data_IF_221234823491
#
_entry.id   IF_221234823491
#
_cell.length_a   1.000
_cell.length_b   1.000
_cell.length_c   1.000
_cell.angle_alpha   90.00
_cell.angle_beta   90.00
_cell.angle_gamma   90.00
#
_symmetry.space_group_name_H-M   'P 1'
#
loop_
_entity.id
_entity.type
_entity.pdbx_description
1 polymer ?
#
# COMPACT_ATOMS: atom_id res chain seq x y z
N UNK A 1 -6.66 -14.15 -14.21
CA UNK A 1 -6.91 -13.92 -16.00
C UNK A 1 -6.79 -12.55 -15.36
N UNK A 2 -5.52 -12.20 -16.14
CA UNK A 2 -5.91 -10.55 -16.53
C UNK A 2 -6.47 -10.54 -17.77
N UNK A 3 -7.62 -9.58 -17.45
CA UNK A 3 -9.17 -8.85 -18.54
C UNK A 3 -8.08 -8.44 -19.41
N UNK A 4 -8.46 -9.15 -20.96
CA UNK A 4 -7.96 -8.79 -21.89
C UNK A 4 -8.01 -7.28 -22.71
N UNK A 5 -9.56 -6.67 -21.68
CA UNK A 5 -10.40 -5.20 -21.99
C UNK A 5 -9.93 -4.76 -20.95
N UNK A 6 -9.42 -3.77 -20.36
CA UNK A 6 -9.43 -2.78 -19.30
C UNK A 6 -10.49 -2.17 -19.89
N UNK A 7 -11.40 -1.91 -18.59
CA UNK A 7 -12.60 -1.07 -18.55
C UNK A 7 -12.03 0.31 -18.90
N UNK A 8 -12.67 1.35 -19.46
CA UNK A 8 -12.49 2.83 -19.05
C UNK A 8 -13.16 3.53 -17.36
N UNK A 9 -12.32 4.16 -17.31
CA UNK A 9 -12.25 4.50 -15.95
C UNK A 9 -13.61 5.90 -16.34
N UNK A 10 -13.80 5.57 -15.30
CA UNK A 10 -15.73 6.33 -14.93
C UNK A 10 -15.49 6.78 -13.40
N UNK A 11 -15.67 8.20 -13.12
CA UNK A 11 -15.39 9.47 -12.52
C UNK A 11 -16.64 8.73 -11.35
N UNK A 12 -17.66 8.07 -11.99
CA UNK A 12 -18.90 6.99 -10.61
C UNK A 12 -18.51 5.92 -11.06
N UNK A 13 -17.66 5.02 -9.53
CA UNK A 13 -18.09 3.41 -9.66
C UNK A 13 -18.54 3.20 -8.18
N UNK A 14 -19.71 2.33 -8.65
CA UNK A 14 -20.45 1.31 -7.60
C UNK A 14 -19.64 0.51 -6.71
N UNK A 15 -19.83 0.83 -5.68
CA UNK A 15 -19.69 -0.55 -4.59
C UNK A 15 -19.46 -1.75 -5.34
N UNK A 16 -20.40 -2.10 -5.47
CA UNK A 16 -20.66 -3.69 -6.30
C UNK A 16 -19.21 -3.89 -7.10
N UNK A 17 -18.86 -2.45 -7.92
CA UNK A 17 -17.95 -2.69 -8.98
C UNK A 17 -16.70 -2.74 -8.05
N UNK A 18 -16.31 -1.93 -7.37
CA UNK A 18 -15.03 -1.40 -6.62
C UNK A 18 -14.75 -2.75 -5.86
N UNK A 19 -16.01 -3.78 -5.55
CA UNK A 19 -15.82 -5.22 -4.74
C UNK A 19 -15.18 -5.83 -5.70
N UNK A 20 -15.61 -6.45 -6.91
CA UNK A 20 -15.79 -7.10 -8.18
C UNK A 20 -14.31 -6.87 -8.52
N UNK A 21 -13.92 -5.77 -8.75
CA UNK A 21 -12.41 -5.41 -9.29
C UNK A 21 -11.50 -5.47 -8.19
N UNK A 22 -11.61 -5.67 -7.04
CA UNK A 22 -10.55 -5.75 -5.81
C UNK A 22 -10.54 -7.32 -5.90
N UNK A 23 -11.63 -7.65 -6.03
CA UNK A 23 -11.19 -9.31 -6.07
C UNK A 23 -10.36 -9.92 -7.30
N UNK A 24 -10.98 -9.64 -8.07
CA UNK A 24 -10.28 -9.77 -9.71
C UNK A 24 -8.50 -9.19 -9.47
N UNK A 25 -8.33 -8.18 -8.35
CA UNK A 25 -6.82 -8.17 -8.29
C UNK A 25 -6.37 -8.19 -7.48
N UNK A 26 -6.37 -8.94 -6.52
CA UNK A 26 -6.23 -10.32 -5.63
C UNK A 26 -6.13 -11.51 -6.07
N UNK A 27 -6.99 -12.18 -7.57
CA UNK A 27 -6.48 -12.97 -8.49
C UNK A 27 -5.36 -13.18 -8.82
N UNK A 28 -5.41 -11.70 -9.51
CA UNK A 28 -4.27 -11.63 -10.23
C UNK A 28 -2.87 -11.26 -9.51
N UNK A 29 -3.33 -10.65 -8.55
CA UNK A 29 -1.98 -11.38 -7.59
C UNK A 29 -1.37 -12.04 -7.58
N UNK A 30 -1.86 -13.13 -7.23
CA UNK A 30 -2.01 -14.56 -6.76
C UNK A 30 -0.90 -15.12 -7.92
N UNK A 31 -1.65 -14.92 -9.27
CA UNK A 31 -1.45 -15.51 -10.50
C UNK A 31 0.26 -14.53 -11.10
N UNK A 32 0.35 -13.56 -10.67
CA UNK A 32 1.56 -13.14 -10.82
C UNK A 32 3.16 -13.45 -9.44
N UNK A 33 2.21 -14.19 -8.73
CA UNK A 33 3.55 -15.08 -8.05
C UNK A 33 3.50 -14.13 -6.74
N UNK A 34 2.17 -13.52 -6.07
CA UNK A 34 2.33 -13.33 -4.78
C UNK A 34 1.36 -14.11 -3.87
N UNK A 35 1.80 -14.64 -2.90
CA UNK A 35 1.61 -15.71 -2.20
C UNK A 35 0.22 -15.79 -1.33
N UNK A 36 0.03 -14.37 -0.76
CA UNK A 36 -1.44 -13.86 -0.67
C UNK A 36 -2.24 -12.72 -1.03
N UNK A 37 -3.14 -12.18 -1.28
CA UNK A 37 -3.80 -10.93 -1.78
C UNK A 37 -5.10 -10.74 -1.22
N UNK A 38 -5.66 -9.56 -0.53
CA UNK A 38 -6.57 -9.49 0.23
C UNK A 38 -7.42 -8.55 0.10
N UNK A 39 -8.81 -8.56 -0.29
CA UNK A 39 -9.36 -6.70 0.04
C UNK A 39 -9.50 -6.77 1.15
N UNK A 40 -9.25 -4.86 1.53
CA UNK A 40 -9.61 -4.47 2.68
C UNK A 40 -10.03 -2.82 2.66
N UNK A 41 -10.76 -2.48 3.69
CA UNK A 41 -11.35 -1.50 3.66
C UNK A 41 -10.07 -0.04 4.11
N UNK A 42 -10.53 1.37 4.40
CA UNK A 42 -9.43 2.35 4.83
C UNK A 42 -9.35 2.09 5.96
N UNK A 43 -10.31 1.57 7.29
CA UNK A 43 -10.42 1.29 8.54
C UNK A 43 -9.25 0.26 8.70
N UNK A 44 -9.08 -0.81 8.06
CA UNK A 44 -8.24 -2.02 7.96
C UNK A 44 -6.68 -1.66 8.47
N UNK A 45 -6.37 -0.31 7.76
CA UNK A 45 -5.22 0.66 7.44
C UNK A 45 -4.87 0.96 9.03
N UNK A 46 -3.86 0.15 9.79
CA UNK A 46 -3.29 1.18 11.18
C UNK A 46 -2.40 2.57 10.50
N UNK A 47 -2.67 3.34 11.27
CA UNK A 47 -2.02 4.67 10.68
C UNK A 47 -1.56 5.36 12.65
N UNK A 48 -0.74 5.14 12.98
CA UNK A 48 -0.10 5.60 14.60
C UNK A 48 1.29 6.66 14.02
N UNK A 49 0.72 7.50 14.82
CA UNK A 49 1.49 9.01 15.07
C UNK A 49 2.81 8.80 15.37
N UNK A 50 2.91 7.48 16.11
CA UNK A 50 4.45 7.31 16.61
C UNK A 50 5.08 6.61 15.48
N UNK A 51 5.00 6.58 13.83
CA UNK A 51 5.40 5.95 13.23
C UNK A 51 6.99 6.69 12.56
N UNK A 52 6.84 8.24 12.74
CA UNK A 52 7.79 9.04 12.80
C UNK A 52 8.81 8.82 13.37
N UNK A 53 8.47 8.67 14.53
CA UNK A 53 10.01 8.51 15.70
C UNK A 53 10.91 7.42 15.27
N UNK A 54 10.40 6.12 14.64
CA UNK A 54 11.36 5.41 13.97
C UNK A 54 11.97 5.75 13.26
N UNK A 55 11.96 7.04 12.78
CA UNK A 55 12.80 7.69 11.61
C UNK A 55 13.74 8.89 12.35
N UNK A 56 13.31 9.88 13.43
CA UNK A 56 13.49 10.60 14.09
C UNK A 56 14.86 10.09 15.63
N UNK A 57 14.49 8.88 15.96
CA UNK A 57 15.18 8.85 17.52
C UNK A 57 15.20 7.04 17.34
N UNK A 58 16.60 6.76 17.44
CA UNK A 58 17.54 7.44 16.76
C UNK A 58 17.11 7.77 15.40
N UNK A 59 18.00 8.86 14.92
CA UNK A 59 17.62 9.20 13.51
C UNK A 59 18.47 7.99 12.20
N UNK A 60 17.26 8.03 11.94
CA UNK A 60 17.32 6.97 10.55
C UNK A 60 18.54 7.51 9.56
N UNK A 61 19.33 6.73 9.10
CA UNK A 61 20.61 7.38 8.28
C UNK A 61 19.52 7.37 6.88
N UNK A 62 18.32 7.03 6.35
CA UNK A 62 17.85 7.59 5.49
C UNK A 62 16.86 8.47 5.47
N UNK A 63 16.42 9.36 6.65
CA UNK A 63 16.25 10.36 7.16
C UNK A 63 15.88 11.58 6.32
N UNK A 64 15.31 12.39 5.52
CA UNK A 64 15.33 13.26 4.36
C UNK A 64 15.96 13.14 3.31
N UNK A 65 16.62 11.83 2.99
CA UNK A 65 17.07 11.36 1.54
C UNK A 65 16.18 11.46 0.36
N UNK A 66 14.85 11.33 0.59
CA UNK A 66 14.18 11.24 -0.54
C UNK A 66 12.70 11.76 0.10
N UNK A 67 11.85 12.51 -1.20
CA UNK A 67 10.55 12.62 -1.09
C UNK A 67 9.63 11.79 -0.18
N UNK A 68 9.75 10.46 -0.05
CA UNK A 68 9.26 9.36 1.23
C UNK A 68 9.62 9.77 2.24
N UNK A 69 10.63 10.18 2.36
CA UNK A 69 11.49 9.97 4.02
C UNK A 69 10.86 11.67 4.70
N UNK A 70 10.90 11.42 5.88
CA UNK A 70 10.75 12.71 6.98
C UNK A 70 11.85 13.76 6.95
N UNK A 71 11.67 15.15 6.64
CA UNK A 71 10.46 15.91 6.59
C UNK A 71 9.44 15.86 5.62
N UNK A 72 9.57 15.01 4.27
CA UNK A 72 9.06 15.10 3.19
C UNK A 72 7.71 14.55 3.23
N UNK A 73 7.93 13.56 3.85
CA UNK A 73 6.40 12.51 3.80
C UNK A 73 5.56 13.42 3.98
N UNK A 74 4.10 12.76 3.82
CA UNK A 74 3.06 13.13 4.62
C UNK A 74 2.93 12.76 6.11
N UNK A 75 2.36 13.61 6.65
CA UNK A 75 2.57 13.64 8.45
C UNK A 75 1.40 12.59 8.17
N UNK A 76 1.14 11.54 9.67
CA UNK A 76 0.05 10.66 10.13
C UNK A 76 -1.14 11.11 10.09
N UNK A 77 -1.74 12.19 10.33
CA UNK A 77 -2.67 13.08 9.99
C UNK A 77 -2.98 13.44 8.79
N UNK A 78 -2.22 13.79 7.88
CA UNK A 78 -2.50 13.82 6.55
C UNK A 78 -2.55 12.80 5.81
N UNK A 79 -2.14 11.52 6.09
CA UNK A 79 -2.20 10.38 5.67
C UNK A 79 -3.43 9.42 5.95
N UNK A 80 -3.81 9.67 7.09
CA UNK A 80 -5.54 9.64 7.80
C UNK A 80 -6.57 9.92 6.19
N UNK A 81 -6.02 11.35 6.20
CA UNK A 81 -7.31 12.19 5.84
C UNK A 81 -6.88 11.60 4.21
N UNK A 82 -5.96 11.38 3.63
CA UNK A 82 -5.67 10.92 1.77
C UNK A 82 -6.56 9.34 1.61
N UNK A 83 -5.95 8.96 3.27
CA UNK A 83 -6.85 7.25 3.19
C UNK A 83 -8.03 7.11 2.99
N UNK A 84 -8.75 7.94 4.02
CA UNK A 84 -10.26 8.14 4.03
C UNK A 84 -11.02 8.40 2.36
N UNK A 85 -10.39 8.86 1.95
CA UNK A 85 -10.67 9.31 0.36
C UNK A 85 -11.24 7.96 -0.78
N UNK A 86 -10.28 7.01 0.13
CA UNK A 86 -10.71 5.81 -0.74
C UNK A 86 -11.98 4.73 0.26
N UNK A 87 -12.50 3.97 -0.90
CA UNK A 87 -13.37 3.34 -0.33
C UNK A 87 -12.61 1.79 -0.19
N UNK A 88 -11.24 1.23 -1.11
CA UNK A 88 -11.19 0.10 -0.89
C UNK A 88 -9.32 0.15 -1.16
N UNK A 89 -8.84 -0.87 -0.55
CA UNK A 89 -7.54 -1.27 -0.99
C UNK A 89 -7.03 -2.93 -0.92
N UNK A 90 -5.89 -3.11 -1.87
CA UNK A 90 -5.92 -4.69 -2.30
C UNK A 90 -4.51 -4.67 -1.71
N UNK A 91 -4.40 -5.73 -0.44
CA UNK A 91 -3.21 -5.92 0.12
C UNK A 91 -2.44 -7.09 -0.61
N UNK A 92 -1.15 -6.85 -1.11
CA UNK A 92 -0.40 -8.46 -1.45
C UNK A 92 0.60 -8.91 -0.52
N UNK A 93 0.76 -10.11 -0.59
CA UNK A 93 2.02 -10.42 0.38
C UNK A 93 2.87 -11.40 -0.64
N UNK A 94 3.92 -11.29 -0.07
CA UNK A 94 5.05 -12.15 -1.03
C UNK A 94 5.95 -12.04 0.49
N UNK A 95 6.06 -13.20 0.53
CA UNK A 95 6.97 -14.14 1.35
C UNK A 95 8.05 -14.12 0.95
N UNK A 96 9.56 -13.61 1.74
CA UNK A 96 10.75 -13.97 0.72
C UNK A 96 11.34 -14.46 2.23
N UNK A 97 12.32 -15.17 1.61
CA UNK A 97 13.52 -15.48 3.15
C UNK A 97 14.72 -14.47 3.34
N UNK A 98 14.73 -14.52 4.64
CA UNK A 98 15.64 -12.72 4.85
C UNK A 98 16.75 -12.66 4.38
N UNK A 99 17.64 -13.98 3.45
CA UNK A 99 18.39 -13.79 3.48
C UNK A 99 18.65 -12.86 1.68
N UNK A 100 17.62 -12.78 1.37
CA UNK A 100 17.60 -12.23 0.12
C UNK A 100 17.05 -10.38 0.46
N UNK A 101 16.62 -10.06 1.72
CA UNK A 101 16.42 -8.92 1.87
C UNK A 101 17.99 -8.02 2.20
N UNK A 102 18.75 -8.35 0.89
CA UNK A 102 19.77 -7.11 1.33
C UNK A 102 19.63 -5.76 1.49
N UNK A 103 20.08 -5.46 2.22
CA UNK A 103 20.30 -3.63 2.18
C UNK A 103 21.49 -3.40 1.76
N UNK A 104 21.55 -3.20 0.63
CA UNK A 104 23.26 -2.22 0.16
C UNK A 104 23.39 -1.10 1.17
N UNK A 105 24.40 -1.26 2.01
CA UNK A 105 25.08 0.22 2.94
C UNK A 105 26.08 0.74 2.20
N UNK A 106 26.51 0.70 0.65
CA UNK A 106 26.87 2.08 0.78
C UNK A 106 26.52 2.95 1.13
#
# INVERSE_FOLDING_TARGET
MVPEKIRRIKLETSEEDLMKDSEIYCLMAKELGADDARTITPADIPIDDRVVLKCRIPKCFGYGTSAHCPPYSLRPDETREVVNNYRRAVVIIRTVRPEVIVRDRA
#
